data_IF_408095705048
#
_entry.id   IF_408095705048
#
_cell.length_a   1.000
_cell.length_b   1.000
_cell.length_c   1.000
_cell.angle_alpha   90.00
_cell.angle_beta   90.00
_cell.angle_gamma   90.00
#
_symmetry.space_group_name_H-M   'P 1'
#
loop_
_entity.id
_entity.type
_entity.pdbx_description
1 polymer ?
#
# COMPACT_ATOMS: atom_id res chain seq x y z
N UNK A 1 -11.46 16.55 -5.38
CA UNK A 1 -10.08 16.13 -5.74
C UNK A 1 -8.98 15.82 -4.61
N UNK A 2 -8.65 14.36 -3.88
CA UNK A 2 -8.13 14.17 -2.68
C UNK A 2 -6.38 14.16 -3.09
N UNK A 3 -6.00 15.86 -2.61
CA UNK A 3 -4.84 15.96 -3.11
C UNK A 3 -3.67 15.85 -2.17
N UNK A 4 -4.28 14.84 -0.97
CA UNK A 4 -2.89 14.32 0.27
C UNK A 4 -2.98 12.81 -0.08
N UNK A 5 -3.53 12.41 -0.82
CA UNK A 5 -3.44 10.68 -1.12
C UNK A 5 -1.88 10.89 -2.26
N UNK A 6 -0.74 11.66 -2.81
CA UNK A 6 0.18 11.11 -3.20
C UNK A 6 0.79 11.38 -2.57
N UNK A 7 1.38 12.66 -1.57
CA UNK A 7 2.44 13.10 -0.79
C UNK A 7 2.22 11.84 0.07
N UNK A 8 1.75 11.22 0.83
CA UNK A 8 1.14 9.91 1.82
C UNK A 8 1.63 8.55 1.15
N UNK A 9 1.11 8.13 -0.28
CA UNK A 9 1.93 7.51 -1.27
C UNK A 9 3.26 7.20 -1.01
N UNK A 10 3.57 8.43 -1.48
CA UNK A 10 5.36 8.60 -1.77
C UNK A 10 6.11 7.95 -0.58
N UNK A 11 5.66 8.87 0.75
CA UNK A 11 6.26 8.97 2.12
C UNK A 11 6.04 7.32 2.59
N UNK A 12 4.81 7.03 2.47
CA UNK A 12 4.44 5.20 2.61
C UNK A 12 5.61 4.60 1.90
N UNK A 13 5.51 4.46 0.24
CA UNK A 13 6.42 3.79 -0.23
C UNK A 13 8.30 3.81 0.46
N UNK A 14 8.37 5.14 0.36
CA UNK A 14 9.50 4.94 1.05
C UNK A 14 9.69 4.62 2.27
N UNK A 15 8.90 5.36 3.24
CA UNK A 15 9.36 4.05 4.46
C UNK A 15 9.08 2.59 4.72
N UNK A 16 8.64 2.29 3.89
CA UNK A 16 8.16 0.58 3.57
C UNK A 16 9.33 0.11 2.64
N UNK A 17 10.20 0.76 2.03
CA UNK A 17 11.69 0.32 1.29
C UNK A 17 12.63 0.23 2.72
N UNK A 18 12.61 1.62 3.69
CA UNK A 18 13.90 1.97 4.21
C UNK A 18 13.23 0.92 5.70
N UNK A 19 12.15 0.72 6.01
CA UNK A 19 11.95 -0.06 7.21
C UNK A 19 11.45 -1.20 7.23
N UNK A 20 11.31 -2.22 5.48
CA UNK A 20 10.31 -3.23 5.63
C UNK A 20 8.53 -3.16 5.97
N UNK A 21 8.04 -2.78 6.90
CA UNK A 21 6.96 -2.22 7.58
C UNK A 21 7.10 -1.22 8.43
N UNK A 22 5.58 -0.02 8.47
CA UNK A 22 5.22 0.93 9.43
C UNK A 22 3.59 0.94 10.15
N UNK A 23 3.69 1.03 10.53
CA UNK A 23 2.26 1.35 11.90
C UNK A 23 1.70 2.52 11.42
N UNK A 24 0.50 2.65 11.04
CA UNK A 24 -0.49 4.08 11.02
C UNK A 24 -1.25 3.90 12.04
N UNK A 25 -1.42 4.78 13.06
CA UNK A 25 -2.69 4.62 14.58
C UNK A 25 -3.82 5.59 13.65
N UNK A 26 -4.16 4.27 13.21
CA UNK A 26 -5.55 4.64 12.51
C UNK A 26 -6.59 5.54 13.21
N UNK A 27 -7.16 6.56 12.85
CA UNK A 27 -8.69 7.07 13.55
C UNK A 27 -9.49 6.32 13.30
N UNK A 28 -10.35 5.63 14.14
CA UNK A 28 -11.45 4.22 14.07
C UNK A 28 -12.40 4.75 13.16
N UNK A 29 -12.62 4.77 12.05
CA UNK A 29 -13.37 5.55 11.33
C UNK A 29 -13.24 4.44 9.99
N UNK A 30 -14.68 4.27 9.71
CA UNK A 30 -14.88 3.36 8.12
C UNK A 30 -14.33 4.08 7.33
N UNK A 31 -14.21 5.59 7.16
CA UNK A 31 -13.46 6.17 6.09
C UNK A 31 -12.49 6.44 6.17
N UNK A 32 -11.86 6.30 7.06
CA UNK A 32 -10.29 6.39 6.52
C UNK A 32 -10.04 4.87 6.94
N UNK A 33 -10.35 3.46 6.93
CA UNK A 33 -10.03 2.37 6.29
C UNK A 33 -10.26 1.92 4.64
N UNK A 34 -10.99 2.77 4.45
CA UNK A 34 -10.90 2.67 2.63
C UNK A 34 -9.94 3.52 2.04
N UNK A 35 -9.60 4.81 2.77
CA UNK A 35 -8.43 5.53 2.18
C UNK A 35 -7.24 5.24 2.32
N UNK A 36 -6.83 4.33 3.15
CA UNK A 36 -6.38 3.61 3.40
C UNK A 36 -5.51 2.01 2.43
N UNK A 37 -6.77 1.43 2.29
CA UNK A 37 -6.49 0.61 1.60
C UNK A 37 -6.27 1.00 -0.10
N UNK A 38 -6.69 2.15 -0.81
CA UNK A 38 -6.43 2.69 -1.76
C UNK A 38 -4.92 3.21 -1.85
N UNK A 39 -4.48 3.72 -0.74
CA UNK A 39 -3.13 3.76 -0.46
C UNK A 39 -2.04 2.99 -0.31
N UNK A 40 -2.89 1.79 0.33
CA UNK A 40 -1.65 0.75 -0.26
C UNK A 40 -1.88 -0.22 -1.46
N UNK A 41 -2.95 -0.15 -2.30
CA UNK A 41 -2.94 -0.46 -3.38
C UNK A 41 -1.60 0.30 -4.07
N UNK A 42 -2.16 2.16 -4.45
CA UNK A 42 -1.40 2.60 -4.66
C UNK A 42 0.18 2.47 -4.92
N UNK A 43 0.93 1.85 -3.37
CA UNK A 43 1.44 1.95 -3.26
C UNK A 43 2.33 0.76 -3.42
N UNK A 44 1.74 -0.45 -3.71
CA UNK A 44 1.67 -1.41 -4.24
C UNK A 44 2.36 -1.39 -5.65
N UNK A 45 1.73 -0.90 -6.33
CA UNK A 45 1.44 -0.51 -7.43
C UNK A 45 2.98 0.35 -8.17
N UNK A 46 3.30 1.20 -7.44
CA UNK A 46 4.26 2.01 -7.17
C UNK A 46 5.89 1.16 -6.78
N UNK A 47 5.66 0.54 -5.68
CA UNK A 47 6.74 -0.32 -5.30
C UNK A 47 7.24 -1.50 -6.61
N UNK A 48 6.18 -1.98 -7.30
CA UNK A 48 5.79 -3.66 -7.77
C UNK A 48 6.56 -4.44 -6.76
N UNK A 49 5.81 -4.25 -5.73
CA UNK A 49 6.06 -5.24 -4.52
C UNK A 49 4.54 -5.47 -4.03
N UNK A 50 4.27 -6.15 -3.28
CA UNK A 50 2.77 -6.69 -2.66
C UNK A 50 3.07 -5.27 -1.50
N UNK A 51 1.81 -4.34 -0.89
CA UNK A 51 2.13 -4.33 0.36
C UNK A 51 0.47 -5.08 0.72
N UNK A 52 1.14 -5.45 2.09
CA UNK A 52 0.21 -6.39 3.20
C UNK A 52 -0.54 -5.71 3.97
N UNK A 53 -1.76 -5.10 4.29
CA UNK A 53 -2.21 -4.14 5.46
C UNK A 53 -3.03 -5.17 6.51
N UNK A 54 -2.48 -4.92 7.84
CA UNK A 54 -2.67 -5.58 8.89
C UNK A 54 -3.82 -4.36 10.23
N UNK A 55 -4.94 -4.89 10.07
CA UNK A 55 -5.60 -3.94 11.01
C UNK A 55 -6.20 -4.38 12.09
N UNK A 56 -5.85 -3.64 13.15
CA UNK A 56 -5.97 -4.09 14.72
C UNK A 56 -6.64 -2.96 15.58
N UNK A 57 -6.97 -3.23 16.47
CA UNK A 57 -8.12 -2.02 17.45
C UNK A 57 -7.02 -0.68 17.76
N UNK A 58 -5.90 -0.63 17.45
CA UNK A 58 -4.54 0.05 17.90
C UNK A 58 -4.23 0.55 16.84
N UNK A 59 -4.45 0.47 15.57
CA UNK A 59 -4.02 0.92 14.07
C UNK A 59 -4.18 0.04 13.15
N UNK A 60 -3.16 0.55 12.01
CA UNK A 60 -2.76 -0.63 10.92
C UNK A 60 -1.38 -0.29 10.49
N UNK A 61 -0.99 -1.34 10.34
CA UNK A 61 0.40 -1.62 9.72
C UNK A 61 0.04 -2.05 8.57
N UNK A 62 1.04 -1.43 7.56
CA UNK A 62 1.68 -1.84 6.36
C UNK A 62 2.62 -2.52 6.62
N UNK A 63 2.82 -3.68 5.40
CA UNK A 63 4.00 -4.93 5.62
C UNK A 63 4.06 -4.51 4.11
N UNK A 64 5.99 -4.77 3.54
CA UNK A 64 5.81 -5.05 2.16
C UNK A 64 6.67 -6.34 2.20
N UNK A 65 5.71 -7.01 1.26
CA UNK A 65 5.81 -8.66 1.33
C UNK A 65 7.10 -8.89 0.61
N UNK A 66 8.19 -9.61 0.85
CA UNK A 66 9.27 -10.48 0.14
C UNK A 66 9.10 -10.24 -1.18
N UNK A 67 7.48 -10.94 -1.95
CA UNK A 67 6.71 -11.49 -3.04
C UNK A 67 6.70 -10.52 -3.86
N UNK A 68 7.69 -9.89 -4.75
CA UNK A 68 7.36 -9.19 -6.03
C UNK A 68 6.04 -9.54 -6.69
N UNK A 69 5.16 -8.52 -7.00
CA UNK A 69 3.96 -8.53 -7.20
C UNK A 69 4.99 -9.08 -9.40
N UNK A 70 4.31 -10.78 -9.43
CA UNK A 70 4.38 -11.16 -10.91
C UNK A 70 3.81 -10.02 -11.65
N UNK A 71 4.85 -9.25 -12.43
CA UNK A 71 4.76 -8.51 -13.85
C UNK A 71 3.98 -9.16 -14.53
N UNK A 72 3.00 -7.96 -14.39
CA UNK A 72 1.26 -8.40 -15.27
C UNK A 72 2.11 -8.94 -16.62
N UNK A 73 2.46 -10.18 -16.79
CA UNK A 73 3.39 -10.42 -17.51
C UNK A 73 2.13 -10.45 -18.69
N UNK A 74 2.26 -9.42 -19.74
CA UNK A 74 1.31 -9.47 -21.03
C UNK A 74 0.62 -10.52 -21.23
N UNK A 75 -0.37 -10.77 -21.75
CA UNK A 75 -1.35 -11.95 -21.96
C UNK A 75 -1.16 -11.31 -23.76
N UNK A 76 0.39 -11.58 -24.25
CA UNK A 76 0.24 -11.70 -25.90
C UNK A 76 -0.03 -12.84 -26.57
N UNK A 77 -1.66 -12.18 -26.27
CA UNK A 77 -2.71 -13.31 -27.12
C UNK A 77 -2.23 -13.25 -28.49
N UNK A 78 -1.58 -14.08 -28.70
CA UNK A 78 -0.99 -14.59 -30.39
C UNK A 78 -2.16 -15.37 -30.29
N UNK A 79 -2.97 -15.09 -30.95
CA UNK A 79 -3.51 -16.70 -32.32
C UNK A 79 -4.60 -15.97 -32.84
#
# INVERSE_FOLDING_TARGET
MARFLPAMTEWLAKELLEKGSVRLAALDTLGSQRNFQEVASRVSAVLGRRVITVTSSHGMTFELADEQLPDQERTAITR
#
